data_IF_794798573769
#
_entry.id   IF_794798573769
#
_cell.length_a   1.000
_cell.length_b   1.000
_cell.length_c   1.000
_cell.angle_alpha   90.00
_cell.angle_beta   90.00
_cell.angle_gamma   90.00
#
_symmetry.space_group_name_H-M   'P 1'
#
loop_
_entity.id
_entity.type
_entity.pdbx_description
1 polymer ?
#
# COMPACT_ATOMS: atom_id res chain seq x y z
N UNK A 1 -12.32 2.42 26.13
CA UNK A 1 -12.04 1.42 25.10
C UNK A 1 -11.47 2.07 23.50
N UNK A 2 -10.31 1.11 24.17
CA UNK A 2 -9.07 1.95 23.73
C UNK A 2 -8.64 1.90 21.99
N UNK A 3 -8.77 2.90 21.55
CA UNK A 3 -8.45 3.23 20.10
C UNK A 3 -6.40 3.29 19.78
N UNK A 4 -5.63 3.64 21.00
CA UNK A 4 -4.71 3.67 21.59
C UNK A 4 -3.96 2.41 21.38
N UNK A 5 -4.24 1.47 20.69
CA UNK A 5 -3.33 -0.15 20.61
C UNK A 5 -3.27 -0.60 19.11
N UNK A 6 -3.89 0.05 17.89
CA UNK A 6 -3.76 -0.18 16.76
C UNK A 6 -2.88 0.57 15.46
N UNK A 7 -1.76 1.52 16.12
CA UNK A 7 -1.18 2.08 15.80
C UNK A 7 0.45 1.00 15.66
N UNK A 8 0.38 0.21 16.04
CA UNK A 8 2.00 -1.08 15.80
C UNK A 8 1.46 -1.84 14.78
N UNK A 9 1.82 -1.41 13.76
CA UNK A 9 2.28 -2.12 12.88
C UNK A 9 1.81 -2.19 11.32
N UNK A 10 2.28 -0.57 10.95
CA UNK A 10 2.37 -0.59 9.57
C UNK A 10 3.87 -1.11 8.87
N UNK A 11 4.49 -1.82 9.84
CA UNK A 11 5.58 -2.52 8.72
C UNK A 11 5.25 -2.63 7.78
N UNK A 12 4.88 -1.93 6.47
CA UNK A 12 4.50 -1.78 4.87
C UNK A 12 6.00 -2.47 4.35
N UNK A 13 5.33 -4.25 4.35
CA UNK A 13 5.61 -5.23 3.56
C UNK A 13 6.20 -4.64 2.02
N UNK A 14 6.77 -3.65 1.62
CA UNK A 14 7.05 -4.19 0.27
C UNK A 14 7.53 -5.29 -0.14
N UNK A 15 7.08 -6.24 -0.55
CA UNK A 15 7.63 -7.27 -0.77
C UNK A 15 8.79 -7.09 -2.54
N UNK A 16 9.89 -6.94 -1.93
CA UNK A 16 10.98 -6.89 -3.06
C UNK A 16 11.19 -8.23 -3.84
N UNK A 17 10.45 -8.09 -4.64
CA UNK A 17 10.60 -9.01 -6.04
C UNK A 17 11.85 -8.96 -6.29
N UNK A 18 12.78 -10.11 -5.77
CA UNK A 18 14.05 -10.41 -6.30
C UNK A 18 14.24 -10.91 -7.37
N UNK A 19 13.37 -10.61 -8.45
CA UNK A 19 13.76 -11.15 -10.22
C UNK A 19 14.80 -10.66 -10.69
N UNK A 20 16.39 -10.97 -10.23
CA UNK A 20 17.19 -10.66 -10.77
C UNK A 20 17.73 -11.56 -12.50
N UNK A 21 16.97 -10.38 -13.12
CA UNK A 21 16.90 -11.07 -14.47
C UNK A 21 16.76 -9.18 -15.05
N UNK A 22 17.73 -8.63 -15.52
CA UNK A 22 17.66 -7.69 -16.85
C UNK A 22 17.21 -6.11 -16.05
N UNK A 23 17.86 -5.62 -14.89
CA UNK A 23 17.85 -4.16 -14.21
C UNK A 23 18.55 -3.67 -13.88
N UNK A 24 20.01 -3.19 -14.86
CA UNK A 24 21.12 -2.82 -14.32
C UNK A 24 21.23 -1.31 -14.26
N UNK A 25 19.94 -0.84 -14.67
CA UNK A 25 20.22 0.99 -15.36
C UNK A 25 19.13 2.15 -14.55
N UNK A 26 17.95 1.36 -13.55
CA UNK A 26 17.61 2.25 -13.16
C UNK A 26 18.31 2.98 -11.59
N UNK A 27 18.13 4.21 -11.64
CA UNK A 27 18.27 5.14 -10.41
C UNK A 27 17.89 4.29 -9.30
N UNK A 28 18.84 3.62 -8.24
CA UNK A 28 17.70 3.65 -7.15
C UNK A 28 17.94 5.23 -6.34
N UNK A 29 16.56 5.06 -5.69
CA UNK A 29 16.16 6.83 -5.52
C UNK A 29 16.96 6.74 -4.26
N UNK A 30 17.88 7.86 -4.28
CA UNK A 30 18.74 8.24 -2.82
C UNK A 30 17.91 8.57 -1.91
N UNK A 31 17.92 7.75 -0.79
CA UNK A 31 17.39 7.98 0.43
C UNK A 31 17.59 9.75 0.86
N UNK A 32 16.96 10.80 1.18
CA UNK A 32 16.84 12.26 1.31
C UNK A 32 17.37 12.55 2.51
N UNK A 33 18.53 12.85 2.71
CA UNK A 33 18.72 13.12 4.26
C UNK A 33 17.69 13.87 5.21
N UNK A 34 17.37 13.47 6.42
CA UNK A 34 16.59 13.64 6.86
C UNK A 34 16.31 15.08 7.36
N UNK A 35 17.28 16.07 8.08
CA UNK A 35 17.66 17.13 7.73
C UNK A 35 17.30 18.29 6.96
N UNK A 36 17.78 17.56 4.93
CA UNK A 36 16.70 18.41 4.48
C UNK A 36 15.41 18.18 3.65
N UNK A 37 14.69 17.54 4.68
CA UNK A 37 13.35 17.64 3.97
C UNK A 37 12.40 18.41 5.23
N UNK A 38 11.81 19.89 4.41
CA UNK A 38 11.53 20.87 4.73
C UNK A 38 10.04 20.90 5.08
N UNK A 39 9.38 21.84 6.04
CA UNK A 39 7.87 21.52 6.11
C UNK A 39 6.99 21.36 5.13
N UNK A 40 7.30 22.37 4.15
CA UNK A 40 6.40 22.66 3.21
C UNK A 40 6.33 21.08 2.36
N UNK A 41 7.46 20.28 2.25
CA UNK A 41 7.71 19.02 1.79
C UNK A 41 6.66 18.10 2.39
N UNK A 42 6.94 18.31 3.93
CA UNK A 42 5.59 17.09 4.55
C UNK A 42 4.53 17.63 4.68
N UNK A 43 4.14 18.80 4.21
CA UNK A 43 2.52 18.87 3.93
C UNK A 43 2.47 18.25 2.68
N UNK A 44 3.04 18.45 1.45
CA UNK A 44 3.17 17.71 0.39
C UNK A 44 2.60 16.29 0.45
N UNK A 45 3.38 16.09 1.07
CA UNK A 45 4.14 14.54 1.54
C UNK A 45 2.50 13.93 2.39
N UNK A 46 2.25 14.30 3.21
CA UNK A 46 0.82 14.66 3.68
C UNK A 46 0.08 14.08 2.84
N UNK A 47 -0.24 15.36 2.42
CA UNK A 47 -1.37 15.32 1.41
C UNK A 47 -1.65 13.85 0.25
N UNK A 48 -0.29 13.73 -0.08
CA UNK A 48 -0.45 12.62 -0.99
C UNK A 48 -0.39 11.66 -0.48
N UNK A 49 -0.21 10.81 0.90
CA UNK A 49 -0.25 9.87 1.39
C UNK A 49 -1.84 9.61 1.81
N UNK A 50 -2.51 10.68 2.36
CA UNK A 50 -3.67 10.80 2.45
C UNK A 50 -4.91 10.03 1.20
N UNK A 51 -4.19 11.14 0.18
CA UNK A 51 -4.88 10.14 -0.87
C UNK A 51 -4.51 8.62 -1.17
N UNK A 52 -3.27 8.27 -1.07
CA UNK A 52 -2.92 7.08 -1.72
C UNK A 52 -3.58 6.16 -0.45
N UNK A 53 -4.08 6.51 0.87
CA UNK A 53 -4.86 5.57 1.78
C UNK A 53 -6.36 5.73 1.13
N UNK A 54 -6.65 6.61 0.97
CA UNK A 54 -7.94 6.23 -0.04
C UNK A 54 -8.01 5.69 -0.88
N UNK A 55 -7.47 5.73 -2.01
CA UNK A 55 -7.18 5.01 -2.95
C UNK A 55 -7.04 3.31 -2.81
N UNK A 56 -6.43 2.68 -1.66
CA UNK A 56 -6.30 1.97 -0.91
C UNK A 56 -7.61 1.39 -0.17
N UNK A 57 -8.28 2.61 0.43
CA UNK A 57 -9.53 1.74 1.46
C UNK A 57 -10.68 1.64 -0.06
N UNK A 58 -10.70 2.32 -1.14
CA UNK A 58 -11.70 1.63 -1.85
C UNK A 58 -11.35 0.75 -2.54
N UNK A 59 -10.11 0.09 -3.01
CA UNK A 59 -9.65 -1.27 -3.25
C UNK A 59 -10.09 -2.25 -2.32
N UNK A 60 -9.65 -1.88 -0.92
CA UNK A 60 -10.52 -3.07 0.03
C UNK A 60 -11.95 -3.20 0.04
N UNK A 61 -12.37 -2.23 -0.03
CA UNK A 61 -13.77 -2.45 -0.36
C UNK A 61 -14.54 -3.00 -1.25
N UNK A 62 -13.79 -2.24 -2.49
CA UNK A 62 -14.08 -3.25 -3.61
C UNK A 62 -14.22 -4.42 -3.86
N UNK A 63 -12.89 -5.18 -3.06
CA UNK A 63 -12.50 -6.43 -3.05
C UNK A 63 -13.48 -7.00 -2.19
N UNK A 64 -13.83 -6.39 -1.04
CA UNK A 64 -15.16 -7.11 -0.13
C UNK A 64 -16.23 -7.33 -0.64
N UNK A 65 -16.78 -6.35 -1.51
CA UNK A 65 -17.81 -6.40 -2.27
C UNK A 65 -18.14 -7.35 -3.11
N UNK A 66 -17.07 -7.66 -3.98
CA UNK A 66 -16.49 -8.84 -5.28
C UNK A 66 -16.87 -9.77 -4.67
N UNK A 67 -15.95 -10.13 -3.21
CA UNK A 67 -15.91 -11.45 -2.65
C UNK A 67 -17.63 -12.17 -2.27
N UNK A 68 -18.32 -10.91 -1.76
CA UNK A 68 -19.70 -10.86 -1.11
C UNK A 68 -20.71 -10.97 -2.28
N UNK A 69 -20.80 -10.96 -3.61
CA UNK A 69 -21.10 -11.14 -4.95
C UNK A 69 -21.24 -12.47 -5.10
N UNK A 70 -19.64 -12.85 -5.27
CA UNK A 70 -19.26 -14.13 -5.33
C UNK A 70 -19.70 -15.49 -4.53
N UNK A 71 -20.04 -14.98 -3.35
CA UNK A 71 -20.78 -16.02 -1.88
C UNK A 71 -19.55 -16.52 -1.27
N UNK A 72 -17.89 -15.47 -1.59
CA UNK A 72 -16.98 -15.90 -0.42
C UNK A 72 -17.06 -15.43 0.26
N UNK A 73 -16.31 -15.66 1.73
CA UNK A 73 -15.92 -14.73 2.68
C UNK A 73 -14.61 -14.43 2.90
N UNK A 74 -14.31 -12.98 3.60
CA UNK A 74 -12.72 -12.48 2.75
C UNK A 74 -11.46 -13.67 3.76
N UNK A 75 -12.45 -14.19 5.08
CA UNK A 75 -11.28 -15.23 5.46
C UNK A 75 -11.35 -16.37 4.54
N UNK A 76 -12.39 -17.01 4.42
CA UNK A 76 -11.88 -17.98 3.02
C UNK A 76 -11.06 -17.76 1.78
N UNK A 77 -11.48 -17.00 1.51
CA UNK A 77 -10.47 -16.04 0.48
C UNK A 77 -8.87 -16.18 0.69
N UNK A 78 -9.06 -15.21 1.57
CA UNK A 78 -7.29 -15.07 2.31
C UNK A 78 -6.70 -16.72 2.76
N UNK A 79 -7.04 -17.32 3.63
CA UNK A 79 -7.02 -19.11 3.78
C UNK A 79 -6.53 -19.62 2.22
N UNK A 80 -7.51 -19.78 1.22
CA UNK A 80 -7.08 -20.44 -0.15
C UNK A 80 -5.83 -19.30 -0.38
N UNK A 81 -5.68 -18.06 -0.31
CA UNK A 81 -4.61 -16.96 -1.44
C UNK A 81 -3.06 -17.80 -0.77
N UNK A 82 -3.07 -17.97 1.29
CA UNK A 82 -2.27 -18.47 1.67
C UNK A 82 -1.87 -20.06 1.56
N UNK A 83 -2.78 -20.94 1.65
CA UNK A 83 -2.25 -22.21 1.00
C UNK A 83 -1.23 -22.35 -0.32
N UNK A 84 -2.07 -21.65 -0.98
CA UNK A 84 -1.58 -20.76 -2.64
C UNK A 84 0.22 -20.30 -2.70
N UNK A 85 0.00 -19.28 -1.71
CA UNK A 85 1.68 -18.80 -1.27
C UNK A 85 2.51 -19.93 -0.62
N UNK A 86 1.91 -20.83 0.11
CA UNK A 86 2.90 -21.80 0.88
C UNK A 86 2.82 -23.36 0.79
N UNK A 87 3.57 -23.52 -0.71
CA UNK A 87 3.47 -24.97 -1.56
C UNK A 87 4.28 -26.03 -0.47
N UNK A 88 4.84 -25.65 0.96
CA UNK A 88 4.82 -26.82 1.92
C UNK A 88 4.08 -26.87 2.75
N UNK A 89 2.97 -26.14 3.12
CA UNK A 89 1.62 -26.27 3.37
C UNK A 89 0.80 -26.99 3.37
N UNK A 90 -0.20 -27.30 4.29
CA UNK A 90 -1.18 -28.04 4.02
C UNK A 90 -2.35 -27.47 3.10
N UNK A 91 -2.25 -28.70 2.26
CA UNK A 91 -3.42 -28.86 0.82
C UNK A 91 -4.86 -28.62 1.26
N UNK A 92 -5.57 -27.57 0.87
CA UNK A 92 -6.93 -27.17 0.99
C UNK A 92 -7.23 -27.52 -0.05
N UNK A 93 -8.68 -28.69 0.38
CA UNK A 93 -9.59 -28.48 -0.72
C UNK A 93 -10.21 -27.40 -1.12
N UNK A 94 -10.31 -27.15 -2.53
CA UNK A 94 -11.47 -26.16 -3.18
C UNK A 94 -12.23 -26.93 -3.41
N UNK A 95 -13.89 -26.58 -3.70
CA UNK A 95 -14.76 -26.48 -4.07
C UNK A 95 -14.84 -25.95 -5.65
N UNK A 96 -15.50 -26.53 -6.99
CA UNK A 96 -15.91 -25.77 -7.94
C UNK A 96 -16.00 -24.60 -7.86
N UNK A 97 -17.13 -23.99 -7.26
CA UNK A 97 -16.80 -22.66 -7.06
C UNK A 97 -16.48 -21.79 -5.95
N UNK A 98 -15.51 -22.37 -5.50
CA UNK A 98 -14.43 -21.48 -5.00
C UNK A 98 -12.94 -21.34 -6.00
N UNK A 99 -13.10 -22.22 -6.73
CA UNK A 99 -11.90 -22.50 -8.14
C UNK A 99 -12.47 -21.64 -8.73
N UNK A 100 -13.59 -21.45 -9.10
CA UNK A 100 -14.35 -20.36 -10.35
C UNK A 100 -14.09 -18.51 -9.85
N UNK A 101 -14.41 -18.86 -8.25
CA UNK A 101 -14.45 -17.38 -7.43
C UNK A 101 -12.83 -16.83 -7.37
N UNK A 102 -11.58 -17.35 -7.11
CA UNK A 102 -10.24 -17.38 -6.93
C UNK A 102 -10.16 -16.80 -8.24
N UNK A 103 -10.57 -17.74 -9.94
CA UNK A 103 -10.18 -17.09 -10.69
C UNK A 103 -11.14 -15.77 -11.12
N UNK A 104 -12.10 -15.61 -10.72
CA UNK A 104 -12.47 -13.84 -11.38
C UNK A 104 -12.03 -13.23 -10.48
N UNK A 105 -11.77 -13.39 -9.14
CA UNK A 105 -10.91 -12.55 -8.28
C UNK A 105 -9.67 -12.04 -8.78
N UNK A 106 -8.81 -13.25 -9.47
CA UNK A 106 -7.76 -12.77 -9.90
C UNK A 106 -7.76 -11.51 -11.14
N UNK A 107 -8.58 -12.03 -12.01
CA UNK A 107 -9.03 -11.12 -12.79
C UNK A 107 -9.54 -9.49 -12.58
N UNK A 108 -9.90 -9.93 -11.47
CA UNK A 108 -10.58 -8.42 -10.45
C UNK A 108 -9.77 -7.59 -10.31
N UNK A 109 -8.73 -8.26 -9.12
CA UNK A 109 -7.51 -7.48 -8.41
C UNK A 109 -6.52 -6.81 -9.63
N UNK A 110 -6.25 -7.66 -10.64
CA UNK A 110 -5.69 -7.32 -12.07
C UNK A 110 -5.80 -6.02 -12.63
N UNK A 111 -7.08 -5.92 -12.32
CA UNK A 111 -7.97 -4.40 -13.34
C UNK A 111 -7.92 -3.67 -12.17
N UNK A 112 -8.05 -4.13 -10.92
CA UNK A 112 -8.04 -2.86 -10.16
C UNK A 112 -6.82 -2.31 -9.19
N UNK A 113 -5.79 -2.99 -9.19
CA UNK A 113 -4.05 -2.99 -9.06
C UNK A 113 -4.28 -2.06 -10.25
N UNK A 114 -4.30 -1.93 -11.77
CA UNK A 114 -3.76 -0.95 -12.83
C UNK A 114 -4.61 0.18 -12.29
N UNK A 115 -5.81 0.03 -12.30
CA UNK A 115 -6.73 1.61 -11.81
C UNK A 115 -5.67 2.40 -10.69
N UNK A 116 -6.01 1.53 -9.31
CA UNK A 116 -5.17 2.26 -8.76
C UNK A 116 -3.64 2.85 -9.01
N UNK A 117 -3.14 2.09 -9.58
CA UNK A 117 -1.71 2.39 -9.99
C UNK A 117 -2.00 3.67 -10.69
N UNK A 118 -2.51 3.80 -11.39
CA UNK A 118 -3.17 5.00 -12.88
C UNK A 118 -3.52 6.02 -11.49
N UNK A 119 -4.33 5.91 -10.32
CA UNK A 119 -4.73 7.22 -9.51
C UNK A 119 -3.18 7.45 -8.79
N UNK A 120 -2.87 6.49 -8.35
CA UNK A 120 -1.47 6.89 -7.56
C UNK A 120 -1.03 7.75 -8.53
N UNK A 121 -0.77 7.21 -9.63
CA UNK A 121 0.45 7.95 -10.65
C UNK A 121 -0.30 9.64 -10.40
N UNK A 122 -1.63 9.82 -10.79
CA UNK A 122 -2.61 10.94 -11.18
C UNK A 122 -2.40 12.07 -9.54
N UNK A 123 -2.27 11.35 -8.25
CA UNK A 123 -2.36 12.25 -6.63
C UNK A 123 -0.67 12.88 -6.52
N UNK A 124 0.19 11.93 -7.79
CA UNK A 124 1.46 12.22 -7.24
C UNK A 124 2.04 13.42 -8.73
N UNK A 125 1.40 13.40 -9.67
CA UNK A 125 1.39 14.55 -10.87
C UNK A 125 0.80 15.51 -10.82
N UNK A 126 -0.22 15.43 -9.69
CA UNK A 126 -1.36 16.82 -9.51
C UNK A 126 -0.60 17.47 -8.12
N UNK A 127 0.58 17.17 -7.87
CA UNK A 127 1.45 17.81 -6.47
C UNK A 127 2.82 18.14 -6.96
N UNK A 128 3.04 19.54 -6.37
CA UNK A 128 4.49 19.93 -6.35
C UNK A 128 5.52 18.86 -6.45
N UNK A 129 5.53 17.79 -5.33
CA UNK A 129 6.55 16.72 -5.65
C UNK A 129 6.17 15.72 -6.64
N UNK A 130 8.00 16.06 -6.72
CA UNK A 130 8.09 14.20 -7.49
C UNK A 130 8.04 13.12 -7.18
N UNK A 131 7.58 11.61 -7.80
CA UNK A 131 7.72 10.62 -7.01
C UNK A 131 8.52 10.01 -6.58
N UNK A 132 10.10 10.41 -7.56
CA UNK A 132 11.28 10.38 -6.74
C UNK A 132 11.13 10.86 -5.43
N UNK A 133 11.04 12.57 -4.95
CA UNK A 133 11.07 13.01 -4.03
C UNK A 133 10.35 12.55 -3.19
N UNK A 134 8.74 11.88 -3.25
CA UNK A 134 8.16 11.34 -1.75
C UNK A 134 8.45 10.00 -1.86
N UNK A 135 9.28 9.30 -2.33
CA UNK A 135 9.89 7.88 -2.25
C UNK A 135 11.06 8.05 -1.42
N UNK A 136 11.83 9.04 -1.56
CA UNK A 136 12.62 9.42 -0.86
C UNK A 136 12.67 9.54 0.80
N UNK A 137 11.87 10.62 0.69
CA UNK A 137 10.96 11.49 2.08
C UNK A 137 10.93 9.91 2.44
N UNK A 138 9.66 9.16 1.90
CA UNK A 138 9.16 7.66 2.56
C UNK A 138 10.27 6.96 3.23
N UNK A 139 11.72 6.84 2.88
CA UNK A 139 12.43 6.25 2.96
C UNK A 139 12.97 6.81 4.16
N UNK A 140 13.60 8.26 3.86
CA UNK A 140 13.77 8.81 4.93
C UNK A 140 13.24 8.25 6.30
N UNK A 141 12.08 8.14 6.31
CA UNK A 141 11.53 8.49 7.62
C UNK A 141 11.30 7.01 8.35
N UNK A 142 11.36 6.30 7.29
CA UNK A 142 11.36 4.58 8.06
C UNK A 142 12.70 4.69 8.73
N UNK A 143 13.90 5.46 8.23
CA UNK A 143 15.24 4.98 9.38
C UNK A 143 15.18 6.59 10.31
N UNK A 144 14.27 7.37 10.28
CA UNK A 144 14.85 8.68 10.94
C UNK A 144 13.34 9.00 12.02
N UNK A 145 13.49 8.52 13.31
CA UNK A 145 12.17 8.85 14.01
C UNK A 145 12.22 10.56 14.30
N UNK A 146 12.65 11.25 14.29
CA UNK A 146 12.50 12.84 14.53
C UNK A 146 12.18 13.51 13.00
N UNK A 147 12.15 13.06 11.86
CA UNK A 147 11.46 13.50 10.83
C UNK A 147 10.29 12.63 10.78
N UNK A 148 9.72 11.05 11.17
CA UNK A 148 8.64 10.61 11.39
C UNK A 148 7.92 11.52 12.39
N UNK A 149 8.11 11.79 13.35
CA UNK A 149 7.62 12.93 14.46
C UNK A 149 7.18 14.15 13.75
N UNK A 150 8.11 14.72 13.29
CA UNK A 150 7.51 15.91 12.27
C UNK A 150 6.35 15.88 11.43
N UNK A 151 6.40 14.79 11.10
CA UNK A 151 5.44 14.77 9.91
C UNK A 151 4.18 14.91 10.68
N UNK A 152 3.99 13.68 11.60
CA UNK A 152 2.77 13.40 12.42
C UNK A 152 2.25 14.70 13.02
N UNK A 153 3.23 15.36 13.35
CA UNK A 153 2.66 16.74 14.01
C UNK A 153 2.46 17.90 12.94
N UNK A 154 2.81 18.19 12.05
CA UNK A 154 2.05 18.68 10.53
C UNK A 154 1.07 17.84 10.41
N UNK A 155 1.03 16.47 10.28
CA UNK A 155 -0.58 15.63 9.86
C UNK A 155 -1.28 16.46 11.20
N UNK A 156 -1.23 16.41 12.29
CA UNK A 156 -2.34 16.92 13.08
C UNK A 156 -2.31 18.20 13.15
N UNK A 157 -1.62 19.18 12.79
CA UNK A 157 -2.03 20.47 12.64
C UNK A 157 -2.96 20.98 11.41
N UNK A 158 -2.24 20.45 10.33
CA UNK A 158 -3.58 19.89 9.02
C UNK A 158 -4.90 19.44 9.46
N UNK A 159 -5.25 18.24 10.43
CA UNK A 159 -6.48 18.45 10.37
C UNK A 159 -7.28 19.23 11.50
N UNK A 160 -6.32 19.98 12.34
CA UNK A 160 -7.14 21.03 13.03
C UNK A 160 -7.52 22.47 12.66
N UNK A 161 -7.25 22.57 11.71
CA UNK A 161 -7.50 23.50 10.57
C UNK A 161 -8.62 23.53 9.58
#
# INVERSE_FOLDING_TARGET
MNILKRVKALILSLIICSTAVAAQNMPMPQIAPADSVSDSELEQFVIIAQELQGIRMELDSMVVAKLEEEGMSTARFQEIMQSKQNPEGEEIELTTKEEETVANMQSFLQQASMSAQKQQMQSIQDSEMSAQRFQSIAQAMQSDKELAMRMQTIAMEMESN
#
